data_IF_866990785444
#
_entry.id   IF_866990785444
#
_cell.length_a   1.000
_cell.length_b   1.000
_cell.length_c   1.000
_cell.angle_alpha   90.00
_cell.angle_beta   90.00
_cell.angle_gamma   90.00
#
_symmetry.space_group_name_H-M   'P 1'
#
loop_
_entity.id
_entity.type
_entity.pdbx_description
1 polymer ?
#
# COMPACT_ATOMS: atom_id res chain seq x y z
N UNK A 1 -8.08 1.99 13.60
CA UNK A 1 -9.00 1.85 11.84
C UNK A 1 -7.57 0.90 11.41
N UNK A 2 -8.09 0.18 10.65
CA UNK A 2 -7.01 -0.44 9.56
C UNK A 2 -6.93 0.74 8.69
N UNK A 3 -5.88 0.95 8.42
CA UNK A 3 -5.31 1.79 7.24
C UNK A 3 -5.65 1.03 5.86
N UNK A 4 -6.62 1.42 5.26
CA UNK A 4 -6.67 1.09 3.69
C UNK A 4 -6.01 2.39 2.67
N UNK A 5 -5.24 1.24 1.97
CA UNK A 5 -4.44 2.30 0.75
C UNK A 5 -5.17 1.42 -0.35
N UNK A 6 -4.88 2.68 -0.91
CA UNK A 6 -5.26 2.00 -2.97
C UNK A 6 -4.15 2.04 -3.36
N UNK A 7 -3.88 1.71 -3.99
CA UNK A 7 -2.57 1.67 -5.20
C UNK A 7 -3.25 1.74 -6.54
N UNK A 8 -2.84 1.93 -6.95
CA UNK A 8 -2.78 2.59 -8.75
C UNK A 8 -2.02 1.49 -9.51
N UNK A 9 -2.37 0.57 -10.06
CA UNK A 9 -1.36 -0.29 -10.50
C UNK A 9 -2.35 -1.74 -10.88
N UNK A 10 -1.17 -2.42 -11.80
CA UNK A 10 -2.67 -3.31 -12.88
C UNK A 10 -2.04 -4.93 -12.37
N UNK A 11 -1.42 -5.21 -11.81
CA UNK A 11 -0.72 -6.78 -11.42
C UNK A 11 -0.87 -6.31 -9.85
N UNK A 12 -2.09 -7.25 -9.44
CA UNK A 12 -1.76 -7.66 -7.94
C UNK A 12 -0.44 -8.33 -7.16
N UNK A 13 0.01 -9.01 -8.41
CA UNK A 13 1.27 -9.96 -7.80
C UNK A 13 2.68 -8.56 -7.67
N UNK A 14 2.33 -7.91 -8.31
CA UNK A 14 3.67 -6.75 -8.29
C UNK A 14 3.56 -6.10 -7.31
N UNK A 15 2.52 -6.02 -6.88
CA UNK A 15 1.81 -5.02 -5.55
C UNK A 15 2.49 -5.88 -3.85
N UNK A 16 2.04 -7.44 -4.28
CA UNK A 16 2.57 -8.62 -3.10
C UNK A 16 3.76 -8.61 -2.98
N UNK A 17 4.62 -8.42 -4.19
CA UNK A 17 5.96 -8.32 -4.22
C UNK A 17 6.58 -7.67 -3.78
N UNK A 18 6.27 -5.81 -3.94
CA UNK A 18 6.82 -4.89 -2.99
C UNK A 18 6.28 -5.24 -1.68
N UNK A 19 5.33 -5.73 -0.90
CA UNK A 19 4.67 -6.27 0.31
C UNK A 19 5.07 -7.72 0.81
N UNK A 20 6.28 -8.08 0.29
CA UNK A 20 6.66 -9.47 0.01
C UNK A 20 6.98 -9.74 1.91
N UNK A 21 7.44 -9.03 2.48
CA UNK A 21 7.69 -9.07 3.83
C UNK A 21 6.64 -9.02 4.59
N UNK A 22 5.74 -8.15 4.38
CA UNK A 22 4.78 -7.55 4.88
C UNK A 22 3.09 -8.54 4.71
N UNK A 23 3.44 -9.54 3.99
CA UNK A 23 1.99 -10.47 3.40
C UNK A 23 1.54 -11.21 4.28
N UNK A 24 2.67 -11.63 5.44
CA UNK A 24 1.97 -12.22 7.07
C UNK A 24 0.88 -10.90 7.39
N UNK A 25 0.46 -9.80 7.00
CA UNK A 25 -0.14 -8.88 8.19
C UNK A 25 -0.83 -7.58 7.06
N UNK A 26 -0.72 -8.05 5.94
CA UNK A 26 -1.65 -7.01 4.69
C UNK A 26 -2.47 -8.25 4.18
N UNK A 27 -3.46 -7.66 3.81
CA UNK A 27 -4.33 -8.29 2.93
C UNK A 27 -4.15 -7.14 1.42
N UNK A 28 -4.14 -7.66 0.24
CA UNK A 28 -4.00 -7.50 -1.07
C UNK A 28 -5.35 -7.67 -1.84
N UNK A 29 -5.92 -7.22 -2.79
CA UNK A 29 -7.22 -7.64 -3.39
C UNK A 29 -7.23 -6.35 -4.66
N UNK A 30 -8.03 -6.99 -5.39
CA UNK A 30 -8.33 -5.81 -6.47
C UNK A 30 -9.62 -5.29 -6.05
N UNK A 31 -9.77 -3.95 -6.47
CA UNK A 31 -10.70 -3.00 -6.27
C UNK A 31 -11.46 -2.59 -7.54
N UNK A 32 -11.00 -2.51 -8.67
CA UNK A 32 -11.10 -1.77 -10.19
C UNK A 32 -10.19 -2.09 -10.78
N UNK A 33 -9.93 -1.74 -12.55
CA UNK A 33 -9.21 -1.63 -13.76
C UNK A 33 -8.30 -1.03 -12.51
N UNK A 34 -7.47 -1.41 -13.20
CA UNK A 34 -5.74 -1.00 -12.98
C UNK A 34 -5.43 -0.10 -11.21
N UNK A 35 -6.77 -0.51 -10.51
CA UNK A 35 -6.76 0.19 -8.62
C UNK A 35 -6.66 -1.47 -7.62
N UNK A 36 -6.22 -1.74 -6.58
CA UNK A 36 -5.45 -2.57 -5.83
C UNK A 36 -5.41 -1.90 -4.49
N UNK A 37 -6.23 -2.54 -3.65
CA UNK A 37 -6.55 -1.83 -1.74
C UNK A 37 -5.23 -2.71 -1.34
N UNK A 38 -4.73 -2.22 -0.29
CA UNK A 38 -3.81 -2.64 0.63
C UNK A 38 -4.60 -2.24 1.75
N UNK A 39 -4.81 -3.54 2.82
CA UNK A 39 -5.40 -3.43 4.31
C UNK A 39 -4.20 -3.80 4.96
N UNK A 40 -3.96 -3.11 6.20
CA UNK A 40 -2.99 -3.64 7.47
C UNK A 40 -3.94 -4.29 8.73
N UNK A 41 -3.27 -5.10 8.74
CA UNK A 41 -3.95 -6.25 9.68
C UNK A 41 -4.26 -4.74 11.62
N UNK A 42 -6.08 -4.89 11.73
CA UNK A 42 -5.60 -3.87 13.18
C UNK A 42 -4.75 -4.28 14.14
N UNK A 43 -4.06 -5.19 14.35
CA UNK A 43 -3.63 -5.14 15.63
C UNK A 43 -1.86 -4.71 15.39
N UNK A 44 -1.68 -4.34 14.73
CA UNK A 44 -0.11 -4.15 14.14
C UNK A 44 0.60 -2.89 14.96
N UNK A 45 1.51 -2.29 15.28
CA UNK A 45 2.16 -1.19 15.51
C UNK A 45 1.60 0.04 14.28
N UNK A 46 1.92 0.79 14.58
CA UNK A 46 1.95 2.18 13.84
C UNK A 46 3.15 2.26 12.88
N UNK A 47 4.22 1.95 13.43
CA UNK A 47 5.38 1.98 13.06
C UNK A 47 5.65 0.40 11.79
N UNK A 48 4.86 -0.45 11.77
CA UNK A 48 4.39 -1.40 10.61
C UNK A 48 3.52 -0.44 9.39
N UNK A 49 2.64 0.19 10.13
CA UNK A 49 1.55 0.57 9.01
C UNK A 49 2.78 2.07 8.39
N UNK A 50 3.37 2.64 8.99
CA UNK A 50 4.53 3.35 8.08
C UNK A 50 5.31 3.15 7.19
N UNK A 51 5.92 1.69 7.38
CA UNK A 51 6.29 0.95 6.98
C UNK A 51 6.19 0.74 5.76
N UNK A 52 4.98 -0.01 5.37
CA UNK A 52 3.82 -0.80 4.91
C UNK A 52 4.13 0.81 3.56
N UNK A 53 3.04 1.62 3.96
CA UNK A 53 2.85 2.73 3.48
C UNK A 53 3.96 3.53 2.55
N UNK A 54 5.31 3.33 3.13
CA UNK A 54 6.70 3.69 2.61
C UNK A 54 7.14 3.21 1.48
N UNK A 55 7.07 2.14 1.78
CA UNK A 55 7.33 1.14 0.96
C UNK A 55 6.41 0.89 -0.69
N UNK A 56 4.94 1.05 -0.65
CA UNK A 56 4.19 1.06 -1.38
C UNK A 56 4.22 3.09 -2.01
N UNK A 57 4.74 3.79 -1.56
CA UNK A 57 4.65 5.12 -1.98
C UNK A 57 5.87 5.00 -2.47
N UNK A 58 7.24 4.30 -2.33
CA UNK A 58 8.73 4.21 -3.28
C UNK A 58 8.10 3.61 -4.39
N UNK A 59 7.26 2.27 -4.74
CA UNK A 59 6.59 2.00 -5.77
C UNK A 59 5.62 2.41 -6.53
N UNK A 60 4.96 2.95 -6.28
CA UNK A 60 3.47 3.71 -7.05
C UNK A 60 2.93 4.19 -6.16
N UNK A 61 1.96 5.24 -7.02
CA UNK A 61 0.71 6.30 -6.77
C UNK A 61 -0.10 5.39 -5.69
N UNK A 62 0.08 6.39 -4.72
CA UNK A 62 -1.05 5.42 -3.46
C UNK A 62 -1.83 6.68 -3.07
N UNK A 63 -3.71 6.02 -2.75
CA UNK A 63 -3.96 7.06 -2.30
C UNK A 63 -4.35 6.47 -0.92
N UNK A 64 -3.93 7.85 0.04
CA UNK A 64 -4.36 7.65 1.58
C UNK A 64 -5.79 7.87 1.71
N UNK A 65 -6.61 6.79 2.43
CA UNK A 65 -7.99 6.86 2.87
C UNK A 65 -7.86 7.65 4.22
N UNK A 66 -7.17 7.70 4.44
CA UNK A 66 -7.09 8.58 5.82
C UNK A 66 -7.43 10.29 5.56
N UNK A 67 -6.03 10.76 4.73
CA UNK A 67 -6.43 12.01 4.14
C UNK A 67 -6.83 12.54 3.01
N UNK A 68 -7.28 11.60 2.35
CA UNK A 68 -8.47 11.51 0.96
C UNK A 68 -7.45 11.93 0.18
N UNK A 69 -5.57 11.91 0.01
CA UNK A 69 -5.41 12.27 -1.43
C UNK A 69 -4.48 11.35 -1.63
N UNK A 70 -3.97 11.67 -3.20
CA UNK A 70 -3.33 10.61 -3.92
C UNK A 70 -1.75 11.25 -3.80
N UNK A 71 -1.03 10.62 -3.38
CA UNK A 71 0.32 10.25 -3.37
C UNK A 71 1.10 10.20 -4.69
N UNK A 72 2.17 10.73 -5.05
CA UNK A 72 2.71 10.04 -5.84
C UNK A 72 3.99 9.48 -6.18
N UNK A 73 4.23 8.43 -6.72
CA UNK A 73 5.59 7.50 -6.63
C UNK A 73 6.53 8.36 -5.42
N UNK A 74 6.93 8.22 -4.90
CA UNK A 74 7.93 8.67 -4.58
C UNK A 74 9.20 8.29 -5.11
N UNK A 75 10.11 9.09 -6.16
CA UNK A 75 11.15 8.60 -6.55
C UNK A 75 12.08 8.21 -5.42
N UNK A 76 12.74 7.29 -5.13
CA UNK A 76 13.42 6.97 -4.26
C UNK A 76 14.74 7.66 -4.31
N UNK A 77 15.13 8.90 -3.62
CA UNK A 77 15.95 9.81 -3.64
C UNK A 77 16.93 9.00 -3.85
N UNK A 78 18.12 8.96 -4.74
CA UNK A 78 19.44 7.78 -4.76
C UNK A 78 20.33 8.69 -3.81
#
# INVERSE_FOLDING_TARGET
MSPHLIVKHVSIRDVEDQLFDYLHICEVFPIEEALIGVSVGVREPEDVEERVFRRLLAAFPVYDLYDGVWHPTSAASS
#
